data_IF_499505160412
#
_entry.id   IF_499505160412
#
_cell.length_a   1.000
_cell.length_b   1.000
_cell.length_c   1.000
_cell.angle_alpha   90.00
_cell.angle_beta   90.00
_cell.angle_gamma   90.00
#
_symmetry.space_group_name_H-M   'P 1'
#
loop_
_entity.id
_entity.type
_entity.pdbx_description
1 polymer ?
#
# COMPACT_ATOMS: atom_id res chain seq x y z
N UNK A 1 -3.93 -15.25 -16.11
CA UNK A 1 -4.68 -16.56 -16.15
C UNK A 1 -4.66 -17.34 -14.75
N UNK A 2 -3.84 -16.94 -14.33
CA UNK A 2 -2.80 -17.72 -12.54
C UNK A 2 -4.54 -17.59 -11.85
N UNK A 3 -4.49 -15.99 -11.48
CA UNK A 3 -5.25 -15.75 -10.43
C UNK A 3 -6.92 -16.04 -10.72
N UNK A 4 -7.54 -15.74 -11.50
CA UNK A 4 -8.91 -15.86 -11.93
C UNK A 4 -9.20 -17.34 -12.78
N UNK A 5 -8.03 -18.07 -13.45
CA UNK A 5 -8.16 -19.54 -13.50
C UNK A 5 -8.35 -20.67 -12.15
N UNK A 6 -7.76 -19.92 -11.15
CA UNK A 6 -7.73 -20.84 -10.11
C UNK A 6 -8.91 -20.82 -9.55
N UNK A 7 -9.32 -19.53 -9.51
CA UNK A 7 -10.86 -19.12 -9.20
C UNK A 7 -11.97 -20.11 -9.80
N UNK A 8 -11.93 -20.02 -10.70
CA UNK A 8 -12.70 -21.02 -11.41
C UNK A 8 -12.63 -22.25 -11.48
N UNK A 9 -11.40 -22.82 -11.44
CA UNK A 9 -10.82 -24.29 -11.06
C UNK A 9 -11.84 -24.77 -9.80
N UNK A 10 -12.07 -24.08 -8.88
CA UNK A 10 -12.35 -24.19 -7.80
C UNK A 10 -13.89 -23.76 -7.03
N UNK A 11 -14.21 -23.01 -8.11
CA UNK A 11 -15.81 -22.08 -7.90
C UNK A 11 -14.97 -21.65 -6.39
N UNK A 12 -14.18 -20.32 -6.57
CA UNK A 12 -13.90 -18.89 -5.80
C UNK A 12 -14.05 -18.04 -6.10
N UNK A 13 -13.76 -16.42 -6.13
CA UNK A 13 -14.01 -15.16 -6.25
C UNK A 13 -12.13 -14.62 -6.45
N UNK A 14 -12.24 -13.92 -7.60
CA UNK A 14 -11.08 -13.20 -7.50
C UNK A 14 -11.56 -11.73 -7.64
N UNK A 15 -10.70 -10.97 -7.24
CA UNK A 15 -10.76 -9.77 -7.41
C UNK A 15 -9.57 -9.07 -8.42
N UNK A 16 -10.57 -7.92 -8.97
CA UNK A 16 -10.17 -6.91 -9.57
C UNK A 16 -9.81 -5.44 -8.90
N UNK A 17 -8.29 -5.81 -8.12
CA UNK A 17 -8.20 -4.72 -7.22
C UNK A 17 -6.91 -3.56 -8.40
N UNK A 18 -7.20 -2.42 -8.52
CA UNK A 18 -6.00 -1.73 -8.68
C UNK A 18 -5.69 -1.04 -7.71
N UNK A 19 -4.21 -0.95 -7.52
CA UNK A 19 -3.32 -0.48 -6.40
C UNK A 19 -3.04 1.05 -7.07
N UNK A 20 -3.90 2.07 -6.53
CA UNK A 20 -4.07 3.34 -6.39
C UNK A 20 -3.93 4.14 -5.60
N UNK A 21 -1.92 4.33 -4.85
CA UNK A 21 -1.30 4.73 -3.90
C UNK A 21 -0.28 6.04 -4.64
N UNK A 22 -0.26 5.96 -5.78
CA UNK A 22 0.46 6.86 -6.29
C UNK A 22 -0.03 7.66 -7.04
N UNK A 23 -0.51 8.64 -6.78
CA UNK A 23 -1.74 9.72 -7.88
C UNK A 23 -1.03 10.12 -8.60
N UNK A 24 0.44 10.47 -8.81
CA UNK A 24 1.18 11.18 -9.51
C UNK A 24 1.74 10.22 -10.52
N UNK A 25 1.96 9.17 -10.56
CA UNK A 25 2.00 7.76 -11.88
C UNK A 25 0.26 7.52 -12.36
N UNK A 26 -0.70 7.56 -11.51
CA UNK A 26 -2.10 7.10 -11.82
C UNK A 26 -3.10 7.30 -12.53
N UNK A 27 -3.20 7.23 -13.64
CA UNK A 27 -4.35 7.72 -15.00
C UNK A 27 -5.34 7.19 -14.73
N UNK A 28 -7.00 7.47 -15.16
CA UNK A 28 -8.07 6.63 -15.37
C UNK A 28 -7.59 5.99 -16.74
N UNK A 29 -6.64 5.99 -17.76
CA UNK A 29 -6.42 5.76 -18.68
C UNK A 29 -6.18 4.44 -18.69
N UNK A 30 -5.19 4.21 -17.60
CA UNK A 30 -4.33 2.58 -17.49
C UNK A 30 -5.83 2.05 -16.76
N UNK A 31 -6.35 2.37 -15.55
CA UNK A 31 -7.53 1.61 -14.99
C UNK A 31 -8.63 0.86 -16.33
N UNK A 32 -9.21 1.56 -17.58
CA UNK A 32 -9.93 1.68 -18.30
C UNK A 32 -9.38 0.66 -19.21
N UNK A 33 -7.94 0.70 -19.77
CA UNK A 33 -7.59 0.01 -20.78
C UNK A 33 -7.14 -1.48 -19.59
N UNK A 34 -6.83 -1.71 -18.49
CA UNK A 34 -6.50 -2.88 -17.55
C UNK A 34 -7.98 -3.80 -17.95
N UNK A 35 -9.37 -2.91 -17.25
CA UNK A 35 -10.21 -3.35 -17.32
C UNK A 35 -10.28 -4.22 -18.64
N UNK A 36 -10.52 -3.45 -19.67
CA UNK A 36 -10.73 -3.83 -20.60
C UNK A 36 -10.43 -5.40 -21.42
N UNK A 37 -8.48 -5.34 -21.29
CA UNK A 37 -7.57 -6.27 -21.65
C UNK A 37 -8.01 -7.56 -20.64
N UNK A 38 -8.53 -7.44 -19.19
CA UNK A 38 -8.91 -8.28 -18.08
C UNK A 38 -10.13 -9.00 -19.49
N UNK A 39 -10.94 -8.42 -19.36
CA UNK A 39 -12.15 -8.48 -20.32
C UNK A 39 -12.23 -9.63 -21.61
N UNK A 40 -11.33 -8.61 -22.47
CA UNK A 40 -10.94 -9.81 -23.68
C UNK A 40 -10.10 -10.85 -23.07
N UNK A 41 -9.18 -11.44 -22.00
CA UNK A 41 -8.60 -12.87 -21.96
C UNK A 41 -9.95 -13.66 -21.62
N UNK A 42 -11.32 -13.02 -21.60
CA UNK A 42 -12.31 -13.68 -21.35
C UNK A 42 -13.04 -14.01 -19.49
N UNK A 43 -12.22 -13.20 -18.54
CA UNK A 43 -12.13 -13.15 -17.03
C UNK A 43 -13.08 -12.23 -16.43
N UNK A 44 -14.10 -12.37 -16.09
CA UNK A 44 -15.15 -11.85 -15.22
C UNK A 44 -14.33 -11.43 -13.44
N UNK A 45 -14.67 -10.54 -12.81
CA UNK A 45 -14.45 -10.16 -11.60
C UNK A 45 -16.01 -9.39 -11.24
N UNK A 46 -17.20 -9.37 -11.98
CA UNK A 46 -18.72 -9.46 -11.39
C UNK A 46 -18.65 -8.18 -10.57
N UNK A 47 -19.10 -8.01 -9.57
CA UNK A 47 -19.23 -6.84 -8.72
C UNK A 47 -17.87 -6.49 -7.37
N UNK A 48 -16.71 -6.97 -8.39
CA UNK A 48 -15.67 -7.30 -7.50
C UNK A 48 -14.77 -6.35 -7.56
N UNK A 49 -14.62 -5.21 -7.93
CA UNK A 49 -13.96 -4.00 -8.96
C UNK A 49 -13.62 -3.52 -7.21
N UNK A 50 -12.07 -3.31 -6.97
CA UNK A 50 -11.64 -2.30 -6.05
C UNK A 50 -10.87 -1.31 -6.46
N UNK A 51 -10.79 -0.42 -5.56
CA UNK A 51 -9.17 0.72 -5.88
C UNK A 51 -8.78 0.39 -4.02
N UNK A 52 -6.97 0.95 -4.09
CA UNK A 52 -6.67 0.46 -2.85
C UNK A 52 -7.08 1.97 -2.14
N UNK A 53 -7.29 2.87 -2.94
CA UNK A 53 -7.85 4.55 -2.41
C UNK A 53 -9.28 4.34 -1.38
N UNK A 54 -10.23 3.44 -1.84
CA UNK A 54 -11.02 3.05 -1.27
C UNK A 54 -10.71 3.08 0.46
N UNK A 55 -10.16 2.19 0.24
CA UNK A 55 -9.24 1.86 1.80
C UNK A 55 -8.35 2.55 2.50
N UNK A 56 -8.55 4.28 2.02
CA UNK A 56 -7.15 5.57 2.38
C UNK A 56 -7.97 5.73 4.13
N UNK A 57 -9.44 5.68 4.49
CA UNK A 57 -9.91 5.68 5.74
C UNK A 57 -9.10 5.13 6.85
N UNK A 58 -9.69 3.79 6.22
CA UNK A 58 -8.91 2.26 6.87
C UNK A 58 -7.41 1.97 7.34
N UNK A 59 -6.52 2.48 6.03
CA UNK A 59 -5.21 2.78 6.21
C UNK A 59 -4.81 3.73 7.31
N UNK A 60 -5.40 4.68 7.19
CA UNK A 60 -4.39 5.93 8.16
C UNK A 60 -5.17 5.51 9.56
N UNK A 61 -6.49 5.07 10.03
CA UNK A 61 -7.12 3.99 10.98
C UNK A 61 -5.76 3.42 11.79
N UNK A 62 -5.58 2.30 11.10
CA UNK A 62 -4.11 1.62 11.38
C UNK A 62 -2.71 2.04 11.74
N UNK A 63 -2.54 3.10 10.58
CA UNK A 63 -1.01 3.73 11.39
C UNK A 63 -1.73 4.77 12.40
N UNK A 64 -2.82 5.22 12.51
CA UNK A 64 -3.15 5.69 13.82
C UNK A 64 -2.84 4.27 15.27
N UNK A 65 -3.41 3.42 14.88
CA UNK A 65 -3.44 2.29 15.88
C UNK A 65 -1.62 1.73 15.97
N UNK A 66 -1.11 1.88 14.97
CA UNK A 66 0.34 1.22 14.98
C UNK A 66 1.15 2.66 15.80
N UNK A 67 0.73 3.63 15.83
CA UNK A 67 1.55 4.93 16.54
C UNK A 67 0.92 4.60 18.08
N UNK A 68 -0.06 4.22 18.44
CA UNK A 68 -0.70 4.11 19.59
C UNK A 68 0.25 2.74 20.76
N UNK A 69 0.11 1.63 19.85
CA UNK A 69 0.91 0.27 20.31
C UNK A 69 2.56 0.87 20.18
N UNK A 70 3.15 1.70 19.65
CA UNK A 70 4.19 2.19 19.70
C UNK A 70 5.38 1.65 18.44
N UNK A 71 4.38 0.90 17.75
CA UNK A 71 4.74 0.62 16.59
C UNK A 71 5.03 1.35 15.27
N UNK A 72 4.69 2.38 15.17
CA UNK A 72 5.19 3.45 14.18
C UNK A 72 5.56 4.93 14.80
N UNK A 73 6.28 5.68 14.19
CA UNK A 73 6.70 6.81 14.30
C UNK A 73 6.53 7.82 12.91
N UNK A 74 6.41 8.28 13.37
CA UNK A 74 6.57 9.90 12.09
C UNK A 74 8.36 10.46 12.07
N UNK A 75 8.90 10.00 10.94
CA UNK A 75 10.61 10.44 10.90
C UNK A 75 10.52 12.01 10.11
N UNK A 76 11.07 12.73 10.58
CA UNK A 76 11.39 14.01 9.92
C UNK A 76 13.06 14.04 9.11
N UNK A 77 13.28 13.21 9.21
CA UNK A 77 14.37 13.06 8.09
C UNK A 77 14.21 13.07 6.76
N UNK A 78 15.39 14.29 6.19
CA UNK A 78 15.23 13.81 4.64
C UNK A 78 16.03 12.68 3.84
N UNK A 79 15.50 12.53 2.61
CA UNK A 79 15.59 11.28 1.62
C UNK A 79 17.35 10.45 1.98
N UNK A 80 18.11 11.92 2.22
CA UNK A 80 19.08 11.36 2.33
C UNK A 80 19.84 10.87 3.58
N UNK A 81 19.22 11.72 4.25
CA UNK A 81 18.78 11.45 6.25
C UNK A 81 19.10 9.87 6.52
N UNK A 82 17.67 9.29 5.78
CA UNK A 82 16.90 8.11 5.49
C UNK A 82 17.89 7.33 5.24
N UNK A 83 18.36 7.47 4.12
CA UNK A 83 19.47 6.59 3.25
C UNK A 83 20.37 6.47 4.00
N UNK A 84 21.38 7.37 4.97
CA UNK A 84 22.34 7.12 5.60
C UNK A 84 22.05 6.31 6.95
N UNK A 85 21.03 6.42 7.71
CA UNK A 85 20.64 5.88 8.88
C UNK A 85 20.18 4.43 8.66
N UNK A 86 19.83 4.06 7.45
CA UNK A 86 19.12 2.76 6.83
C UNK A 86 20.29 1.81 7.31
N UNK A 87 21.61 1.88 6.92
CA UNK A 87 22.82 1.34 6.51
C UNK A 87 23.14 1.04 5.42
N UNK A 88 23.93 -0.39 4.56
CA UNK A 88 23.82 -1.55 3.42
C UNK A 88 23.35 -2.71 4.10
N UNK A 89 23.85 -2.94 2.71
CA UNK A 89 23.56 -4.93 2.81
C UNK A 89 24.72 -5.47 3.76
N UNK A 90 25.88 -4.84 4.08
CA UNK A 90 27.06 -5.21 4.58
C UNK A 90 26.93 -4.19 6.35
N UNK A 91 26.36 -3.66 6.42
CA UNK A 91 26.26 -2.43 7.74
C UNK A 91 25.16 -2.11 8.11
N UNK A 92 24.88 -2.98 9.71
CA UNK A 92 23.60 -2.55 10.19
C UNK A 92 23.08 -1.01 10.55
N UNK A 93 21.80 -0.51 9.93
CA UNK A 93 21.44 0.66 9.95
C UNK A 93 21.33 0.99 11.55
N UNK A 94 20.81 2.39 12.01
CA UNK A 94 21.13 2.72 13.39
C UNK A 94 19.81 3.59 13.14
N UNK A 95 18.93 3.77 14.59
CA UNK A 95 17.86 4.67 14.85
C UNK A 95 18.42 6.13 14.87
N UNK A 96 17.16 6.59 14.01
CA UNK A 96 16.74 8.23 13.20
C UNK A 96 16.72 8.76 15.01
N UNK A 97 16.99 10.25 15.05
CA UNK A 97 16.48 11.15 16.17
C UNK A 97 15.15 11.04 16.47
N UNK A 98 14.32 11.13 15.05
CA UNK A 98 13.08 10.85 15.77
C UNK A 98 12.54 9.87 15.78
N UNK A 99 12.93 8.55 16.47
CA UNK A 99 12.52 7.11 16.66
C UNK A 99 11.55 7.01 17.63
N UNK A 100 12.02 7.87 18.95
CA UNK A 100 11.33 7.95 19.65
C UNK A 100 10.49 8.81 19.97
N UNK A 101 9.89 9.40 19.55
CA UNK A 101 8.82 10.57 19.93
C UNK A 101 7.83 9.40 20.30
N UNK A 102 7.03 10.48 21.44
CA UNK A 102 6.00 10.10 21.83
C UNK A 102 4.55 9.81 21.10
N UNK A 103 3.65 8.89 21.79
CA UNK A 103 2.27 8.65 20.85
C UNK A 103 1.99 9.94 20.72
N UNK A 104 1.48 11.10 21.62
CA UNK A 104 1.06 11.69 21.37
C UNK A 104 2.04 12.95 20.05
N UNK A 105 3.07 13.22 20.10
CA UNK A 105 3.73 13.83 19.20
C UNK A 105 3.68 13.24 17.91
N UNK A 106 3.42 11.92 17.84
CA UNK A 106 3.50 11.45 16.10
C UNK A 106 2.47 11.11 15.51
N UNK A 107 0.68 11.46 16.49
CA UNK A 107 -0.40 11.79 16.11
C UNK A 107 -0.63 13.19 15.70
N UNK A 108 0.09 14.14 16.03
CA UNK A 108 -0.34 15.59 15.96
C UNK A 108 0.76 15.97 14.65
N UNK A 109 1.77 15.25 14.32
CA UNK A 109 2.66 15.51 13.01
C UNK A 109 1.51 14.60 11.89
#
# INVERSE_FOLDING_TARGET
ALNFGIAEDFGGVCHLRFDDTNPETEDMEYVESIMRDVRWLGYDWGDNLFFASDYYDQIYEFAEQLIMEGKAYVDSLDEEGIRQYRGTVTTPGRPGPYRDRTVEENLDL
#
